data_IF_889545228647
#
_entry.id   IF_889545228647
#
_cell.length_a   1.000
_cell.length_b   1.000
_cell.length_c   1.000
_cell.angle_alpha   90.00
_cell.angle_beta   90.00
_cell.angle_gamma   90.00
#
_symmetry.space_group_name_H-M   'P 1'
#
loop_
_entity.id
_entity.type
_entity.pdbx_description
1 polymer ?
#
# COMPACT_ATOMS: atom_id res chain seq x y z
N UNK A 1 -16.99 -34.46 -56.07
CA UNK A 1 -16.70 -32.77 -55.12
C UNK A 1 -17.74 -32.31 -54.87
N UNK A 2 -18.86 -32.57 -55.38
CA UNK A 2 -20.37 -31.43 -55.65
C UNK A 2 -21.18 -31.83 -54.51
N UNK A 3 -20.91 -33.00 -53.87
CA UNK A 3 -21.70 -33.50 -52.45
C UNK A 3 -21.15 -32.56 -51.30
N UNK A 4 -19.97 -32.57 -51.58
CA UNK A 4 -19.37 -32.01 -50.02
C UNK A 4 -19.11 -30.29 -49.52
N UNK A 5 -19.29 -29.86 -51.55
CA UNK A 5 -20.07 -28.63 -50.91
C UNK A 5 -21.34 -27.68 -50.60
N UNK A 6 -21.79 -28.88 -50.92
CA UNK A 6 -23.63 -28.44 -50.42
C UNK A 6 -23.71 -28.61 -48.86
N UNK A 7 -22.79 -29.81 -47.99
CA UNK A 7 -22.44 -29.86 -46.62
C UNK A 7 -21.89 -28.72 -45.84
N UNK A 8 -20.93 -28.61 -46.61
CA UNK A 8 -20.11 -27.41 -45.90
C UNK A 8 -21.10 -25.77 -46.04
N UNK A 9 -22.14 -25.18 -46.99
CA UNK A 9 -22.49 -24.25 -47.19
C UNK A 9 -23.85 -24.66 -45.81
N UNK A 10 -24.28 -25.53 -45.77
CA UNK A 10 -25.43 -25.69 -44.71
C UNK A 10 -25.14 -25.43 -43.20
N UNK A 11 -23.75 -26.06 -42.89
CA UNK A 11 -23.06 -25.88 -41.58
C UNK A 11 -23.30 -24.68 -41.55
N UNK A 12 -22.66 -23.73 -42.42
CA UNK A 12 -22.28 -22.11 -42.24
C UNK A 12 -23.51 -21.68 -42.31
N UNK A 13 -24.69 -22.31 -42.88
CA UNK A 13 -26.18 -21.64 -42.55
C UNK A 13 -26.72 -21.24 -41.33
N UNK A 14 -26.86 -22.94 -40.25
CA UNK A 14 -26.90 -23.31 -39.10
C UNK A 14 -26.27 -22.19 -38.46
N UNK A 15 -24.85 -22.08 -37.94
CA UNK A 15 -23.80 -21.33 -37.44
C UNK A 15 -24.75 -19.79 -37.89
N UNK A 16 -25.26 -19.21 -38.89
CA UNK A 16 -25.10 -17.75 -39.33
C UNK A 16 -26.63 -17.75 -38.66
N UNK A 17 -27.54 -18.53 -38.16
CA UNK A 17 -28.93 -18.40 -37.06
C UNK A 17 -29.12 -18.19 -36.17
N UNK A 18 -27.47 -18.47 -35.62
CA UNK A 18 -27.43 -18.97 -33.69
C UNK A 18 -27.16 -17.06 -33.39
N UNK A 19 -27.29 -16.42 -34.16
CA UNK A 19 -26.34 -14.76 -33.72
C UNK A 19 -28.18 -13.92 -33.08
N UNK A 20 -28.97 -14.37 -33.92
CA UNK A 20 -30.26 -13.21 -33.37
C UNK A 20 -31.21 -13.72 -32.22
N UNK A 21 -31.00 -14.71 -31.63
CA UNK A 21 -31.76 -15.08 -30.55
C UNK A 21 -31.28 -14.90 -29.48
N UNK A 22 -31.92 -14.12 -28.37
CA UNK A 22 -31.26 -13.84 -27.24
C UNK A 22 -30.78 -14.70 -26.32
N UNK A 23 -29.52 -15.19 -25.59
CA UNK A 23 -28.96 -15.13 -24.47
C UNK A 23 -30.11 -15.72 -23.82
N UNK A 24 -30.32 -17.00 -22.82
CA UNK A 24 -31.27 -17.16 -21.64
C UNK A 24 -31.00 -16.23 -20.64
N UNK A 25 -30.25 -15.85 -20.44
CA UNK A 25 -29.70 -14.92 -19.47
C UNK A 25 -29.97 -13.47 -19.21
N UNK A 26 -30.56 -13.02 -20.38
CA UNK A 26 -31.36 -12.13 -20.77
C UNK A 26 -32.40 -12.22 -19.87
N UNK A 27 -33.25 -12.99 -20.11
CA UNK A 27 -35.01 -13.29 -19.30
C UNK A 27 -34.23 -13.31 -17.91
N UNK A 28 -35.18 -12.61 -17.26
CA UNK A 28 -34.51 -12.50 -15.83
C UNK A 28 -35.42 -13.64 -14.78
N UNK A 29 -36.33 -13.62 -15.19
CA UNK A 29 -36.67 -15.85 -14.49
C UNK A 29 -36.10 -16.77 -14.66
N UNK A 30 -35.45 -16.75 -16.03
CA UNK A 30 -34.46 -18.17 -16.18
C UNK A 30 -33.02 -17.25 -15.49
N UNK A 31 -32.69 -16.45 -15.13
CA UNK A 31 -31.50 -15.86 -14.57
C UNK A 31 -31.91 -16.27 -13.64
N UNK A 32 -32.72 -15.78 -12.15
CA UNK A 32 -33.23 -16.36 -10.96
C UNK A 32 -32.80 -17.60 -10.54
N UNK A 33 -33.51 -18.23 -11.59
CA UNK A 33 -33.75 -19.97 -11.49
C UNK A 33 -32.57 -20.43 -11.76
N UNK A 34 -31.25 -20.04 -12.67
CA UNK A 34 -30.24 -20.51 -13.04
C UNK A 34 -29.00 -20.06 -12.38
N UNK A 35 -29.12 -18.84 -11.73
CA UNK A 35 -27.62 -18.34 -10.99
C UNK A 35 -28.85 -17.31 -9.42
N UNK A 36 -29.24 -18.47 -9.01
CA UNK A 36 -29.70 -17.85 -7.24
C UNK A 36 -28.45 -17.55 -6.75
N UNK A 37 -28.71 -16.26 -5.89
CA UNK A 37 -27.75 -15.63 -5.39
C UNK A 37 -26.98 -16.04 -4.01
N UNK A 38 -27.51 -17.07 -3.47
CA UNK A 38 -27.63 -18.42 -2.83
C UNK A 38 -25.92 -18.82 -2.99
N UNK A 39 -26.22 -19.48 -4.54
CA UNK A 39 -24.83 -19.88 -5.16
C UNK A 39 -23.82 -19.60 -5.85
N UNK A 40 -24.77 -18.24 -6.77
CA UNK A 40 -23.75 -17.44 -7.48
C UNK A 40 -23.68 -15.73 -7.16
N UNK A 41 -22.33 -15.30 -7.27
CA UNK A 41 -22.79 -13.88 -7.33
C UNK A 41 -22.54 -13.12 -8.49
N UNK A 42 -23.05 -11.80 -9.25
CA UNK A 42 -23.92 -11.96 -10.76
C UNK A 42 -23.60 -10.34 -10.32
N UNK A 43 -23.53 -9.71 -11.34
CA UNK A 43 -23.93 -8.19 -11.96
C UNK A 43 -25.12 -8.12 -13.50
N UNK A 44 -25.89 -7.50 -13.38
CA UNK A 44 -26.25 -7.61 -14.49
C UNK A 44 -27.03 -6.19 -15.08
N UNK A 45 -26.77 -5.72 -16.17
CA UNK A 45 -26.73 -4.47 -16.89
C UNK A 45 -27.40 -4.29 -17.84
N UNK A 46 -28.06 -3.52 -18.24
CA UNK A 46 -29.09 -3.23 -19.54
C UNK A 46 -28.67 -1.45 -19.82
N UNK A 47 -28.81 -1.40 -20.98
CA UNK A 47 -28.11 0.14 -21.34
C UNK A 47 -28.16 0.03 -23.34
N UNK A 48 -28.67 1.65 -23.84
CA UNK A 48 -28.81 1.57 -25.32
C UNK A 48 -27.22 2.04 -25.75
N UNK A 49 -27.02 1.60 -26.78
CA UNK A 49 -26.06 2.28 -27.48
C UNK A 49 -26.43 3.86 -27.85
N UNK A 50 -25.35 4.28 -27.24
CA UNK A 50 -25.61 6.46 -27.07
C UNK A 50 -25.23 6.77 -28.83
N UNK A 51 -25.76 8.02 -29.44
CA UNK A 51 -25.66 8.17 -30.43
C UNK A 51 -24.20 8.60 -30.79
N UNK A 52 -23.09 8.79 -30.15
CA UNK A 52 -21.96 8.98 -30.10
C UNK A 52 -20.44 8.39 -29.91
N UNK A 53 -21.49 7.03 -29.26
CA UNK A 53 -20.83 5.67 -28.98
C UNK A 53 -20.48 4.55 -30.21
N UNK A 54 -19.71 3.64 -29.98
CA UNK A 54 -20.05 2.46 -31.23
C UNK A 54 -20.61 1.43 -30.23
N UNK A 55 -21.09 0.18 -30.76
CA UNK A 55 -21.93 -0.61 -30.62
C UNK A 55 -20.51 -1.51 -29.51
N UNK A 56 -19.56 -1.65 -30.29
CA UNK A 56 -18.15 -2.45 -29.49
C UNK A 56 -17.74 -1.46 -28.05
N UNK A 57 -17.88 -0.23 -27.69
CA UNK A 57 -17.62 0.92 -27.02
C UNK A 57 -18.50 0.52 -25.75
N UNK A 58 -19.93 0.19 -26.05
CA UNK A 58 -21.15 0.12 -25.33
C UNK A 58 -21.09 -1.26 -24.96
N UNK A 59 -20.53 -2.18 -25.28
CA UNK A 59 -20.43 -3.57 -25.01
C UNK A 59 -19.80 -3.58 -24.09
N UNK A 60 -18.23 -2.96 -24.28
CA UNK A 60 -17.19 -3.47 -23.34
C UNK A 60 -17.69 -2.03 -21.79
N UNK A 61 -18.24 -1.05 -21.94
CA UNK A 61 -18.78 -0.26 -20.91
C UNK A 61 -19.31 -0.70 -19.65
N UNK A 62 -20.81 -1.73 -20.61
CA UNK A 62 -21.85 -2.36 -20.03
C UNK A 62 -20.74 -3.71 -19.22
N UNK A 63 -19.86 -4.44 -19.56
CA UNK A 63 -19.26 -5.15 -19.06
C UNK A 63 -18.39 -4.95 -17.96
N UNK A 64 -17.59 -4.04 -18.14
CA UNK A 64 -17.10 -3.29 -17.17
C UNK A 64 -17.92 -2.73 -15.93
N UNK A 65 -19.30 -2.15 -16.08
CA UNK A 65 -19.81 -2.02 -15.06
C UNK A 65 -20.78 -3.35 -14.58
N UNK A 66 -20.63 -4.23 -15.89
CA UNK A 66 -21.59 -5.72 -14.76
C UNK A 66 -20.70 -6.20 -13.80
N UNK A 67 -19.22 -6.26 -14.44
CA UNK A 67 -18.11 -6.52 -13.06
C UNK A 67 -18.28 -5.56 -11.95
N UNK A 68 -17.81 -4.79 -12.11
CA UNK A 68 -18.35 -3.31 -11.03
C UNK A 68 -19.47 -3.62 -10.18
N UNK A 69 -20.43 -4.14 -10.57
CA UNK A 69 -21.82 -4.58 -9.77
C UNK A 69 -21.60 -6.09 -9.04
N UNK A 70 -20.83 -6.48 -9.66
CA UNK A 70 -20.79 -7.93 -9.34
C UNK A 70 -19.54 -7.97 -7.82
N UNK A 71 -18.93 -6.49 -7.88
CA UNK A 71 -17.81 -6.70 -7.01
C UNK A 71 -18.37 -6.05 -5.94
N UNK A 72 -19.38 -4.94 -6.54
CA UNK A 72 -19.83 -4.07 -5.19
C UNK A 72 -20.85 -5.05 -4.30
N UNK A 73 -21.93 -6.01 -4.88
CA UNK A 73 -22.27 -7.15 -4.46
C UNK A 73 -21.38 -7.53 -2.89
N UNK A 74 -20.20 -7.77 -3.19
CA UNK A 74 -19.18 -8.26 -2.10
C UNK A 74 -19.07 -7.04 -1.23
N UNK A 75 -18.53 -5.87 -1.69
CA UNK A 75 -18.09 -5.06 -0.94
C UNK A 75 -19.01 -4.34 -0.20
N UNK A 76 -20.44 -4.09 -0.29
CA UNK A 76 -21.52 -3.70 0.44
C UNK A 76 -22.01 -4.55 1.17
N UNK A 77 -21.51 -6.26 1.19
CA UNK A 77 -21.61 -7.21 2.67
C UNK A 77 -20.18 -7.18 3.22
N UNK A 78 -19.14 -6.86 2.59
CA UNK A 78 -17.65 -6.44 3.44
C UNK A 78 -17.99 -5.42 3.84
N UNK A 79 -18.25 -3.99 3.82
CA UNK A 79 -18.80 -2.86 4.76
C UNK A 79 -19.64 -3.17 5.86
N UNK A 80 -20.31 -4.05 5.74
CA UNK A 80 -21.48 -4.21 7.09
C UNK A 80 -20.91 -4.94 8.31
N UNK A 81 -20.02 -5.86 7.94
CA UNK A 81 -19.30 -6.50 9.38
C UNK A 81 -17.93 -6.21 8.75
N UNK A 82 -17.14 -5.05 8.46
CA UNK A 82 -15.83 -5.06 9.05
C UNK A 82 -16.04 -4.04 10.41
N UNK A 83 -16.67 -3.61 10.67
CA UNK A 83 -17.07 -3.19 11.99
C UNK A 83 -17.23 -4.24 12.90
N UNK A 84 -17.40 -5.05 12.54
CA UNK A 84 -17.30 -6.71 13.62
C UNK A 84 -16.32 -6.90 13.79
N UNK A 85 -15.33 -7.07 12.79
CA UNK A 85 -14.08 -7.16 12.93
C UNK A 85 -13.14 -6.57 13.96
N UNK A 86 -13.29 -5.25 13.92
CA UNK A 86 -12.86 -4.73 15.29
C UNK A 86 -12.84 -5.01 16.28
N UNK A 87 -13.79 -5.53 16.62
CA UNK A 87 -14.41 -5.98 17.61
C UNK A 87 -13.94 -7.57 18.36
N UNK A 88 -13.45 -8.05 17.09
CA UNK A 88 -13.03 -9.37 17.13
C UNK A 88 -11.91 -10.03 17.72
N UNK A 89 -11.09 -9.09 17.07
CA UNK A 89 -9.41 -8.71 17.00
C UNK A 89 -9.24 -8.09 18.74
N UNK A 90 -10.14 -7.14 19.14
CA UNK A 90 -10.28 -7.02 20.22
C UNK A 90 -10.32 -8.18 21.15
N UNK A 91 -11.32 -8.74 21.48
CA UNK A 91 -11.54 -10.00 22.21
C UNK A 91 -10.53 -11.01 22.05
N UNK A 92 -9.66 -11.57 20.38
CA UNK A 92 -8.61 -12.11 20.68
C UNK A 92 -6.86 -12.24 21.17
N UNK A 93 -7.06 -10.65 21.58
CA UNK A 93 -5.98 -10.18 22.40
C UNK A 93 -4.48 -10.01 21.79
N UNK A 94 -5.23 -9.85 20.43
CA UNK A 94 -4.32 -9.04 19.62
C UNK A 94 -4.24 -7.54 19.04
N UNK A 95 -4.89 -6.69 20.65
CA UNK A 95 -4.50 -5.16 20.58
C UNK A 95 -3.75 -4.94 19.70
N UNK A 96 -2.45 -5.17 20.59
CA UNK A 96 -0.84 -4.75 19.62
C UNK A 96 -0.94 -4.96 18.18
N UNK A 97 -1.33 -5.79 17.81
CA UNK A 97 -1.14 -5.91 15.66
C UNK A 97 -2.13 -4.96 15.43
N UNK A 98 -3.74 -4.27 16.08
CA UNK A 98 -4.08 -3.04 15.50
C UNK A 98 -3.53 -1.93 15.32
N UNK A 99 -2.80 -1.45 16.54
CA UNK A 99 -1.93 -0.40 16.45
C UNK A 99 -0.88 -0.38 15.61
N UNK A 100 -0.25 -1.59 15.05
CA UNK A 100 1.06 -1.83 14.22
C UNK A 100 0.29 -1.56 13.19
N UNK A 101 -0.63 -2.02 12.86
CA UNK A 101 -1.51 -2.05 11.63
C UNK A 101 -1.89 -0.51 10.86
N UNK A 102 -2.44 0.24 12.34
CA UNK A 102 -2.78 1.56 12.05
C UNK A 102 -1.30 2.22 11.48
N UNK A 103 -0.46 2.03 12.28
CA UNK A 103 0.98 2.76 12.17
C UNK A 103 1.58 2.60 10.48
N UNK A 104 1.57 1.82 10.68
CA UNK A 104 2.18 1.39 8.84
C UNK A 104 0.86 1.54 7.78
N UNK A 105 -0.06 1.57 8.34
CA UNK A 105 -0.65 2.14 7.12
C UNK A 105 -0.78 3.60 6.63
N UNK A 106 -0.72 4.16 8.33
CA UNK A 106 -0.84 5.76 8.36
C UNK A 106 0.36 6.55 7.22
N UNK A 107 1.51 5.58 7.73
CA UNK A 107 2.86 5.83 6.88
C UNK A 107 2.69 5.77 5.95
N UNK A 108 1.97 4.69 5.12
CA UNK A 108 2.08 4.20 3.40
C UNK A 108 0.77 5.21 3.24
N UNK A 109 1.00 5.97 1.90
CA UNK A 109 -0.10 6.24 1.39
C UNK A 109 -1.19 5.56 0.33
N UNK A 110 -0.60 3.87 1.20
CA UNK A 110 -0.94 2.85 0.11
C UNK A 110 -2.04 2.00 0.50
N UNK A 111 -3.29 2.65 0.00
CA UNK A 111 -4.50 1.81 -0.16
C UNK A 111 -4.79 0.65 0.22
N UNK A 112 -6.47 0.73 0.52
CA UNK A 112 -7.67 0.04 0.92
C UNK A 112 -7.21 -0.88 -0.46
N UNK A 113 -7.04 -2.30 0.40
CA UNK A 113 -7.70 -3.47 -0.52
C UNK A 113 -8.02 -3.10 -1.95
N UNK A 114 -8.03 -3.27 -2.98
CA UNK A 114 -8.84 -3.03 -4.10
C UNK A 114 -9.05 -4.83 -4.58
N UNK A 115 -10.23 -4.92 -3.72
CA UNK A 115 -10.85 -6.31 -3.94
C UNK A 115 -11.42 -5.89 -5.71
N UNK A 116 -10.50 -5.31 -6.47
CA UNK A 116 -10.96 -4.96 -7.66
C UNK A 116 -11.30 -5.64 -8.96
N UNK A 117 -10.64 -7.56 -8.78
CA UNK A 117 -10.56 -8.21 -9.18
C UNK A 117 -11.13 -9.56 -8.77
N UNK A 118 -12.51 -10.24 -9.15
CA UNK A 118 -12.99 -11.28 -9.29
C UNK A 118 -12.34 -12.07 -10.00
N UNK A 119 -11.48 -13.30 -9.73
CA UNK A 119 -10.87 -14.40 -10.47
C UNK A 119 -12.05 -15.27 -10.96
N UNK A 120 -11.82 -15.90 -12.16
CA UNK A 120 -12.46 -16.60 -12.64
C UNK A 120 -14.06 -15.70 -12.87
N UNK A 121 -14.62 -14.86 -13.14
CA UNK A 121 -15.72 -14.23 -12.92
C UNK A 121 -15.30 -13.99 -14.70
N UNK A 122 -16.84 -15.13 -15.04
CA UNK A 122 -17.20 -14.89 -16.23
C UNK A 122 -18.13 -13.71 -16.86
N UNK A 123 -17.91 -13.10 -17.94
CA UNK A 123 -18.75 -12.09 -18.66
C UNK A 123 -18.88 -12.20 -19.92
N UNK A 124 -20.15 -11.91 -20.22
CA UNK A 124 -20.85 -12.04 -21.46
C UNK A 124 -21.42 -10.66 -21.73
N UNK A 125 -21.94 -10.50 -23.31
CA UNK A 125 -22.40 -9.44 -23.58
C UNK A 125 -23.46 -9.93 -24.70
N UNK A 126 -24.63 -9.32 -24.81
CA UNK A 126 -25.17 -9.37 -25.95
C UNK A 126 -25.95 -8.09 -26.57
N UNK A 127 -26.41 -7.86 -27.83
CA UNK A 127 -27.27 -6.63 -28.33
C UNK A 127 -28.45 -7.33 -29.14
N UNK A 128 -29.60 -6.82 -28.97
CA UNK A 128 -31.02 -6.79 -29.22
C UNK A 128 -30.78 -5.74 -30.61
N UNK A 129 -30.26 -6.27 -31.77
CA UNK A 129 -30.03 -5.17 -33.17
C UNK A 129 -31.51 -4.86 -33.43
N UNK A 130 -32.94 -4.99 -32.66
CA UNK A 130 -34.34 -4.41 -33.31
C UNK A 130 -34.20 -3.40 -32.62
N UNK A 131 -34.45 -3.14 -30.87
CA UNK A 131 -34.37 -2.22 -30.18
C UNK A 131 -32.96 -1.56 -29.80
N UNK A 132 -31.78 -2.18 -29.80
CA UNK A 132 -30.85 -1.72 -29.93
C UNK A 132 -30.50 -1.53 -28.66
N UNK A 133 -30.63 -2.51 -27.71
CA UNK A 133 -30.37 -2.61 -26.58
C UNK A 133 -28.95 -3.25 -26.48
N UNK A 134 -28.36 -3.09 -25.33
CA UNK A 134 -27.60 -4.21 -24.64
C UNK A 134 -27.04 -4.38 -23.58
N UNK A 135 -27.18 -5.60 -23.54
CA UNK A 135 -27.56 -6.52 -22.25
C UNK A 135 -25.61 -7.06 -21.53
N UNK A 136 -25.47 -6.90 -20.44
CA UNK A 136 -24.04 -7.54 -20.03
C UNK A 136 -24.65 -8.44 -18.69
N UNK A 137 -24.06 -9.21 -18.69
CA UNK A 137 -24.24 -10.27 -17.56
C UNK A 137 -22.79 -10.74 -17.01
N UNK A 138 -22.31 -10.64 -16.03
CA UNK A 138 -20.79 -11.16 -14.89
C UNK A 138 -21.11 -12.05 -14.22
N UNK A 139 -20.78 -13.12 -13.73
CA UNK A 139 -20.90 -13.92 -13.10
C UNK A 139 -19.92 -15.15 -12.43
N UNK A 140 -20.00 -15.45 -11.27
CA UNK A 140 -19.06 -16.30 -10.75
C UNK A 140 -19.85 -17.33 -9.40
N UNK A 141 -19.73 -18.40 -9.49
CA UNK A 141 -19.82 -19.43 -8.53
C UNK A 141 -19.18 -18.80 -7.29
N UNK A 142 -19.92 -18.54 -6.14
CA UNK A 142 -19.54 -18.83 -4.85
C UNK A 142 -18.46 -19.57 -4.54
N UNK A 143 -18.83 -20.84 -4.56
CA UNK A 143 -17.51 -22.30 -3.98
C UNK A 143 -16.53 -22.06 -5.24
N UNK A 144 -16.26 -21.81 -6.18
CA UNK A 144 -14.84 -21.33 -6.81
C UNK A 144 -14.28 -20.29 -6.43
N UNK A 145 -14.75 -19.51 -6.45
CA UNK A 145 -14.48 -17.92 -5.36
C UNK A 145 -14.08 -18.36 -4.35
N UNK A 146 -14.56 -19.36 -3.19
CA UNK A 146 -14.01 -19.54 -1.99
C UNK A 146 -12.54 -20.38 -2.09
N UNK A 147 -12.36 -21.63 -2.85
CA UNK A 147 -11.47 -21.88 -3.03
C UNK A 147 -10.26 -21.21 -3.72
N UNK A 148 -10.79 -20.36 -4.73
CA UNK A 148 -9.45 -19.23 -5.24
C UNK A 148 -8.64 -18.93 -4.02
N UNK A 149 -9.94 -17.98 -3.06
CA UNK A 149 -9.46 -17.45 -2.13
C UNK A 149 -8.76 -18.47 -1.08
N UNK A 150 -9.11 -19.53 -0.59
CA UNK A 150 -8.37 -20.32 0.25
C UNK A 150 -7.08 -20.50 -0.22
N UNK A 151 -6.90 -21.09 -1.49
CA UNK A 151 -5.40 -20.94 -2.12
C UNK A 151 -3.89 -19.51 -2.04
N UNK A 152 -5.15 -18.48 -2.17
CA UNK A 152 -4.26 -16.92 -1.36
C UNK A 152 -4.11 -16.57 -0.31
N UNK A 153 -4.82 -17.31 0.60
CA UNK A 153 -4.83 -17.31 1.93
C UNK A 153 -3.88 -18.28 2.51
N UNK A 154 -3.66 -19.04 1.76
CA UNK A 154 -1.91 -20.65 2.14
C UNK A 154 -1.02 -19.76 1.75
N UNK A 155 -0.99 -19.37 0.29
CA UNK A 155 -0.02 -18.91 0.02
C UNK A 155 0.81 -17.71 0.81
N UNK A 156 -0.54 -16.45 1.07
CA UNK A 156 0.16 -15.52 2.12
C UNK A 156 0.41 -15.73 2.69
N UNK A 157 0.24 -17.17 3.91
CA UNK A 157 0.51 -17.74 5.19
C UNK A 157 1.91 -17.87 5.07
N UNK A 158 2.49 -18.62 4.32
CA UNK A 158 3.63 -18.83 3.74
C UNK A 158 4.49 -17.90 3.45
N UNK A 159 4.06 -16.84 2.85
CA UNK A 159 5.36 -15.95 2.43
C UNK A 159 5.25 -14.76 4.34
N UNK A 160 4.36 -14.84 4.78
CA UNK A 160 4.64 -14.10 6.30
C UNK A 160 5.37 -15.52 7.22
N UNK A 161 4.68 -16.58 7.00
CA UNK A 161 6.02 -17.51 7.66
C UNK A 161 7.67 -17.54 7.08
N UNK A 162 8.09 -16.73 5.87
CA UNK A 162 9.61 -16.50 5.02
C UNK A 162 10.35 -15.53 5.97
N UNK A 163 9.01 -14.33 5.85
CA UNK A 163 9.29 -12.97 6.67
C UNK A 163 9.49 -13.01 7.86
N UNK A 164 8.60 -13.56 8.47
CA UNK A 164 9.01 -13.85 10.44
C UNK A 164 10.74 -14.28 10.25
N UNK A 165 10.99 -15.86 9.71
CA UNK A 165 12.21 -15.87 9.76
C UNK A 165 13.42 -15.30 9.17
N UNK A 166 13.27 -14.40 7.96
CA UNK A 166 14.14 -13.43 7.63
C UNK A 166 14.32 -12.81 8.61
N UNK A 167 12.96 -12.13 8.93
CA UNK A 167 13.58 -10.80 10.10
C UNK A 167 14.41 -11.26 11.37
N UNK A 168 13.89 -12.32 11.94
CA UNK A 168 14.50 -13.78 12.71
C UNK A 168 16.41 -13.59 12.85
N UNK A 169 16.40 -13.59 11.57
CA UNK A 169 18.01 -13.97 10.90
C UNK A 169 18.68 -12.60 10.72
N UNK A 170 18.02 -11.56 9.83
CA UNK A 170 18.42 -10.50 10.00
C UNK A 170 18.43 -9.55 11.63
N UNK A 171 18.00 -9.72 12.52
CA UNK A 171 17.76 -9.35 14.02
C UNK A 171 19.26 -10.24 14.41
N UNK A 172 19.32 -11.32 14.37
CA UNK A 172 20.71 -12.41 14.86
C UNK A 172 21.76 -11.08 13.88
N UNK A 173 21.88 -11.02 12.78
CA UNK A 173 23.48 -10.46 12.01
C UNK A 173 23.36 -8.78 12.79
N UNK A 174 22.21 -8.21 13.76
CA UNK A 174 22.55 -6.57 13.84
C UNK A 174 21.86 -5.86 12.87
N UNK A 175 21.12 -6.67 11.37
CA UNK A 175 20.34 -5.82 10.59
C UNK A 175 19.00 -5.41 11.07
N UNK A 176 18.69 -4.52 12.02
CA UNK A 176 17.56 -4.07 12.43
C UNK A 176 16.61 -3.32 11.91
N UNK A 177 17.07 -3.19 10.94
CA UNK A 177 16.51 -1.56 9.81
C UNK A 177 15.67 -2.69 8.61
N UNK A 178 16.43 -3.18 8.34
CA UNK A 178 16.26 -4.18 7.27
C UNK A 178 14.74 -5.47 7.60
N UNK A 179 15.48 -6.25 9.22
CA UNK A 179 14.38 -6.90 9.52
C UNK A 179 12.81 -6.35 9.49
N UNK A 180 12.64 -4.62 9.94
CA UNK A 180 11.68 -3.95 10.17
C UNK A 180 11.16 -3.94 9.22
N UNK A 181 11.95 -3.71 7.37
CA UNK A 181 11.10 -3.88 6.43
C UNK A 181 10.64 -5.30 5.99
N UNK A 182 11.25 -6.41 6.39
CA UNK A 182 10.68 -7.42 5.85
C UNK A 182 9.26 -7.62 6.93
N UNK A 183 9.49 -7.48 8.26
CA UNK A 183 8.04 -6.86 9.47
C UNK A 183 7.03 -6.63 8.81
N UNK A 184 7.13 -5.21 8.07
CA UNK A 184 6.10 -4.41 7.35
C UNK A 184 5.73 -4.96 6.36
N UNK A 185 6.57 -5.84 5.60
CA UNK A 185 5.61 -6.36 4.59
C UNK A 185 4.94 -7.92 4.70
N UNK A 186 5.27 -8.26 6.25
CA UNK A 186 4.34 -9.27 6.86
C UNK A 186 3.08 -8.98 7.17
N UNK A 187 3.25 -7.55 8.30
CA UNK A 187 1.89 -7.01 8.08
C UNK A 187 1.03 -6.76 6.70
N UNK A 188 1.47 -6.26 5.73
CA UNK A 188 0.57 -6.22 4.59
C UNK A 188 0.24 -7.49 4.30
N UNK A 189 1.01 -8.32 4.07
CA UNK A 189 0.41 -10.01 3.79
C UNK A 189 -0.99 -10.22 4.85
N UNK A 190 -0.71 -10.27 6.13
CA UNK A 190 -1.37 -10.75 6.96
C UNK A 190 -3.02 -9.46 6.60
N UNK A 191 -2.64 -8.41 6.50
CA UNK A 191 -4.00 -7.56 6.44
C UNK A 191 -4.86 -8.21 5.16
N UNK A 192 -4.28 -7.94 3.63
CA UNK A 192 -4.33 -9.10 2.87
C UNK A 192 -5.02 -10.22 3.18
N UNK A 193 -4.66 -11.41 3.67
CA UNK A 193 -5.30 -12.46 4.22
C UNK A 193 -6.57 -12.61 4.51
N UNK A 194 -6.27 -11.16 5.70
CA UNK A 194 -7.66 -11.09 7.06
C UNK A 194 -8.80 -10.99 5.74
N UNK A 195 -8.63 -10.06 4.47
CA UNK A 195 -9.62 -9.29 4.16
C UNK A 195 -10.65 -10.74 3.21
N UNK A 196 -9.41 -11.55 2.35
CA UNK A 196 -10.24 -12.84 1.78
C UNK A 196 -10.69 -13.92 2.69
N UNK A 197 -9.73 -14.09 4.16
CA UNK A 197 -10.44 -14.47 5.49
C UNK A 197 -11.97 -14.15 5.60
N UNK A 198 -12.69 -12.81 5.60
CA UNK A 198 -13.19 -12.20 5.39
C UNK A 198 -14.59 -12.04 4.53
N UNK A 199 -14.36 -11.88 3.60
CA UNK A 199 -14.51 -12.22 2.14
C UNK A 199 -15.06 -13.72 1.87
N UNK A 200 -14.70 -14.62 2.39
CA UNK A 200 -15.23 -16.01 2.79
C UNK A 200 -15.96 -16.25 3.17
N UNK A 201 -15.83 -15.59 4.94
CA UNK A 201 -17.28 -16.30 5.62
C UNK A 201 -18.58 -15.66 5.60
N UNK A 202 -18.54 -13.94 4.42
CA UNK A 202 -19.67 -13.91 3.73
C UNK A 202 -20.15 -14.33 2.50
N UNK A 203 -19.44 -15.01 2.32
CA UNK A 203 -19.84 -15.66 0.21
C UNK A 203 -20.29 -17.02 0.64
N UNK A 204 -19.16 -17.76 1.63
CA UNK A 204 -19.73 -19.28 2.54
C UNK A 204 -20.10 -19.43 3.81
N UNK A 205 -21.05 -19.38 4.03
CA UNK A 205 -21.79 -19.32 5.27
C UNK A 205 -20.91 -20.64 6.13
N UNK A 206 -20.87 -21.76 5.09
CA UNK A 206 -20.61 -23.15 6.15
C UNK A 206 -19.01 -23.15 5.95
N UNK A 207 -18.27 -22.46 6.19
CA UNK A 207 -16.80 -22.20 5.91
C UNK A 207 -16.48 -22.74 7.56
N UNK A 208 -15.63 -23.43 7.48
CA UNK A 208 -15.79 -23.56 9.33
C UNK A 208 -13.93 -22.98 9.47
N UNK A 209 -13.34 -22.35 10.60
CA UNK A 209 -12.24 -21.51 10.86
C UNK A 209 -10.79 -22.32 10.45
N UNK A 210 -11.14 -23.56 10.18
CA UNK A 210 -9.63 -24.54 9.38
C UNK A 210 -9.98 -24.32 8.46
N UNK A 211 -10.65 -24.07 7.65
CA UNK A 211 -10.73 -24.33 5.77
C UNK A 211 -9.90 -23.06 5.92
N UNK A 212 -9.92 -21.80 6.29
CA UNK A 212 -9.03 -20.52 6.21
C UNK A 212 -8.18 -19.82 6.79
N UNK A 213 -7.44 -21.13 7.67
CA UNK A 213 -6.54 -21.26 8.17
C UNK A 213 -6.02 -19.73 9.56
N UNK A 214 -7.51 -20.09 10.15
CA UNK A 214 -7.87 -18.65 11.36
C UNK A 214 -6.69 -18.44 12.49
N UNK A 215 -6.73 -20.48 12.78
CA UNK A 215 -5.77 -20.29 13.66
C UNK A 215 -3.89 -19.56 13.94
N UNK A 216 -3.68 -20.08 12.25
CA UNK A 216 -2.11 -19.91 12.39
C UNK A 216 -2.11 -18.61 12.14
N UNK A 217 -3.13 -18.21 11.23
CA UNK A 217 -3.21 -16.32 10.93
C UNK A 217 -2.96 -15.99 12.65
N UNK A 218 -3.79 -16.28 13.57
CA UNK A 218 -3.58 -15.43 14.73
C UNK A 218 -2.51 -15.83 15.43
N UNK A 219 -1.55 -16.68 15.14
CA UNK A 219 -0.70 -17.15 15.42
C UNK A 219 1.12 -16.27 15.44
N UNK A 220 0.43 -16.42 14.15
CA UNK A 220 1.94 -15.83 13.40
C UNK A 220 1.51 -13.92 13.38
N UNK A 221 0.00 -13.42 13.04
CA UNK A 221 -0.41 -12.07 14.09
C UNK A 221 0.37 -11.54 15.31
N UNK A 222 0.48 -12.79 16.36
CA UNK A 222 1.18 -12.58 17.80
C UNK A 222 2.79 -12.43 17.09
N UNK A 223 3.13 -13.27 16.61
CA UNK A 223 4.85 -13.26 16.25
C UNK A 223 5.59 -12.08 16.04
N UNK A 224 4.82 -11.54 14.56
CA UNK A 224 4.70 -10.45 13.74
C UNK A 224 4.98 -9.42 14.56
N UNK A 225 3.29 -9.00 15.81
CA UNK A 225 3.25 -8.12 16.92
C UNK A 225 4.49 -8.03 17.48
N UNK A 226 5.21 -8.91 18.44
CA UNK A 226 5.82 -9.35 19.08
C UNK A 226 7.57 -8.82 17.82
N UNK A 227 7.68 -8.70 17.73
CA UNK A 227 9.17 -8.33 16.44
C UNK A 227 8.78 -7.34 15.90
N UNK A 228 7.30 -6.48 15.63
CA UNK A 228 7.89 -5.18 15.23
C UNK A 228 8.15 -4.51 16.67
N UNK A 229 6.91 -4.61 17.85
CA UNK A 229 7.55 -4.10 19.21
C UNK A 229 8.86 -3.93 19.08
N UNK A 230 9.49 -5.53 19.32
CA UNK A 230 11.16 -5.66 19.89
C UNK A 230 12.02 -4.42 18.65
N UNK A 231 11.74 -4.65 17.23
CA UNK A 231 12.28 -3.49 16.28
C UNK A 231 11.90 -1.88 16.27
N UNK A 232 10.89 -1.68 16.73
CA UNK A 232 10.37 -0.39 16.64
C UNK A 232 11.07 0.15 18.26
N UNK A 233 11.48 -0.55 19.03
CA UNK A 233 12.18 0.44 20.42
C UNK A 233 13.57 -0.26 20.31
N UNK A 234 14.36 -0.64 19.37
CA UNK A 234 15.38 -1.38 18.56
C UNK A 234 16.57 -0.45 17.88
N UNK A 235 16.12 0.81 17.16
CA UNK A 235 17.03 1.17 16.48
C UNK A 235 17.38 2.57 17.24
N UNK A 236 18.50 2.80 17.76
CA UNK A 236 18.99 3.80 18.22
C UNK A 236 20.24 4.51 17.42
N UNK A 237 20.39 5.92 17.16
CA UNK A 237 20.46 6.67 16.69
C UNK A 237 21.71 7.64 17.90
N UNK A 238 22.89 7.63 17.63
CA UNK A 238 23.75 8.54 18.45
C UNK A 238 23.61 9.76 17.00
N UNK A 239 23.75 11.03 17.73
CA UNK A 239 23.59 12.36 16.73
C UNK A 239 24.48 13.52 17.52
N UNK A 240 25.93 13.43 16.94
CA UNK A 240 26.88 14.54 17.67
C UNK A 240 26.71 15.80 16.07
N UNK A 241 27.28 17.10 16.64
CA UNK A 241 27.42 17.64 15.79
C UNK A 241 28.18 18.90 16.16
N UNK A 242 28.97 19.71 15.28
CA UNK A 242 29.50 21.23 15.73
C UNK A 242 29.10 22.18 14.47
N UNK A 243 27.47 22.71 14.65
CA UNK A 243 26.85 23.88 14.63
C UNK A 243 27.41 25.39 14.87
N UNK A 244 27.61 26.49 13.97
CA UNK A 244 27.80 27.62 14.22
C UNK A 244 27.29 28.54 13.48
N UNK A 245 26.53 29.59 14.10
CA UNK A 245 26.36 31.06 13.58
C UNK A 245 27.22 31.96 13.48
N UNK A 246 28.12 32.49 12.80
CA UNK A 246 29.28 32.95 12.76
C UNK A 246 30.58 32.70 13.85
N UNK A 247 30.55 31.60 14.39
CA UNK A 247 31.72 31.51 15.13
C UNK A 247 30.74 31.25 16.93
N UNK A 248 29.77 31.57 16.60
CA UNK A 248 29.02 31.18 17.68
C UNK A 248 28.46 29.73 17.61
N UNK A 249 28.33 28.97 18.70
CA UNK A 249 27.38 27.17 18.53
C UNK A 249 26.24 27.79 18.44
N UNK A 250 25.10 26.85 17.26
CA UNK A 250 23.90 26.89 17.34
C UNK A 250 23.52 25.27 17.45
N UNK A 251 23.44 24.62 18.32
CA UNK A 251 22.93 23.35 18.95
C UNK A 251 21.63 23.29 18.47
N UNK A 252 20.44 24.22 18.06
CA UNK A 252 19.47 24.33 18.17
C UNK A 252 19.02 23.52 16.67
N UNK A 253 19.77 23.54 16.01
CA UNK A 253 19.78 22.65 14.16
C UNK A 253 20.14 21.11 14.95
N UNK A 254 20.58 20.59 15.75
CA UNK A 254 20.97 19.40 15.89
C UNK A 254 19.53 18.85 16.81
N UNK A 255 19.26 19.73 17.84
CA UNK A 255 17.60 19.17 18.05
C UNK A 255 16.53 19.38 16.96
N UNK A 256 16.91 20.23 16.38
CA UNK A 256 15.72 19.75 15.52
C UNK A 256 15.80 18.72 13.85
N UNK A 257 16.66 18.29 13.88
CA UNK A 257 17.55 17.30 13.24
C UNK A 257 16.79 15.96 14.25
N UNK A 258 16.56 15.86 15.57
CA UNK A 258 16.87 15.37 16.23
C UNK A 258 14.91 14.84 16.34
N UNK A 259 14.11 16.22 16.66
CA UNK A 259 13.07 16.19 16.35
C UNK A 259 12.23 15.47 15.79
N UNK A 260 12.70 16.15 14.11
CA UNK A 260 11.82 15.64 12.70
C UNK A 260 12.12 13.83 13.08
N UNK A 261 13.43 13.37 13.28
CA UNK A 261 13.84 11.94 13.34
C UNK A 261 13.37 11.36 13.74
N UNK A 262 12.65 11.91 15.51
CA UNK A 262 11.44 10.98 16.34
C UNK A 262 10.36 11.30 15.58
N UNK A 263 9.61 12.14 15.22
CA UNK A 263 9.10 12.05 14.42
C UNK A 263 8.60 10.99 13.22
N UNK A 264 9.65 10.73 12.73
CA UNK A 264 10.06 9.21 12.00
C UNK A 264 10.28 7.90 12.62
N UNK A 265 9.97 8.20 13.99
CA UNK A 265 10.05 6.57 14.89
C UNK A 265 12.02 6.58 15.08
N UNK A 266 12.25 6.99 15.06
CA UNK A 266 13.95 7.04 15.73
C UNK A 266 14.28 7.10 16.95
N UNK A 267 14.56 6.56 17.89
CA UNK A 267 15.20 6.47 18.84
C UNK A 267 16.52 7.09 19.26
N UNK A 268 16.89 7.94 20.16
CA UNK A 268 18.49 8.38 20.74
C UNK A 268 18.47 7.74 21.74
N UNK A 269 20.14 7.69 21.80
CA UNK A 269 21.36 7.32 23.06
C UNK A 269 22.31 8.34 22.87
N UNK A 270 22.34 8.80 24.25
CA UNK A 270 23.38 8.88 24.79
C UNK A 270 25.07 8.77 24.47
N UNK A 271 25.02 7.26 24.56
CA UNK A 271 26.11 6.29 24.03
C UNK A 271 26.49 5.80 22.99
N UNK A 272 27.21 6.46 22.25
CA UNK A 272 27.94 6.19 21.27
C UNK A 272 28.01 4.65 20.76
N UNK A 273 28.43 3.97 21.42
CA UNK A 273 28.82 2.36 21.40
C UNK A 273 27.23 1.97 21.16
N UNK A 274 26.21 1.92 22.07
CA UNK A 274 24.74 1.48 22.29
C UNK A 274 24.02 1.93 21.27
N UNK A 275 24.46 3.01 19.73
CA UNK A 275 23.92 3.05 18.62
C UNK A 275 23.60 2.03 17.89
N UNK A 276 23.31 2.03 17.06
CA UNK A 276 23.02 1.09 16.09
C UNK A 276 23.51 2.17 14.70
N UNK A 277 23.54 3.53 14.80
CA UNK A 277 23.85 4.44 13.50
C UNK A 277 24.84 5.60 14.67
N UNK A 278 25.26 6.32 13.95
CA UNK A 278 26.27 7.52 14.64
C UNK A 278 26.23 8.70 13.20
N UNK A 279 25.73 9.61 13.54
CA UNK A 279 25.36 10.52 12.91
C UNK A 279 26.19 11.60 13.60
N UNK A 280 27.77 12.20 12.16
CA UNK A 280 28.09 13.17 12.63
C UNK A 280 27.70 14.75 11.71
N UNK A 281 27.08 15.55 12.38
CA UNK A 281 26.94 17.10 11.26
C UNK A 281 27.73 17.81 11.98
N UNK A 282 28.54 18.73 10.63
CA UNK A 282 29.10 19.99 11.31
C UNK A 282 28.60 20.94 9.96
N UNK A 283 28.57 22.35 10.62
CA UNK A 283 27.98 23.28 9.66
C UNK A 283 29.23 24.53 9.95
N UNK A 284 29.36 25.15 8.59
CA UNK A 284 29.59 26.31 8.84
C UNK A 284 28.92 27.61 8.19
N UNK A 285 29.17 28.92 8.50
CA UNK A 285 28.20 30.02 8.06
C UNK A 285 29.15 31.24 7.57
N UNK A 286 28.77 31.39 6.18
CA UNK A 286 29.35 33.02 5.66
C UNK A 286 28.45 34.21 5.52
N UNK A 287 28.80 35.29 5.46
CA UNK A 287 28.18 36.14 5.49
C UNK A 287 28.31 36.66 3.62
N UNK A 288 27.49 37.10 3.05
CA UNK A 288 27.12 37.35 1.94
C UNK A 288 27.07 38.92 1.52
N UNK A 289 27.02 39.68 0.50
CA UNK A 289 26.81 41.01 0.18
C UNK A 289 25.48 41.05 0.53
N UNK A 290 25.20 41.92 0.98
CA UNK A 290 23.79 42.76 1.13
C UNK A 290 22.78 43.49 -0.33
N UNK A 291 22.18 43.04 -0.50
CA UNK A 291 21.35 43.99 -1.88
C UNK A 291 19.88 44.82 -1.34
N UNK A 292 20.04 45.35 -2.44
CA UNK A 292 18.38 45.80 -2.21
C UNK A 292 17.43 45.38 -2.80
N UNK A 293 16.09 44.91 -2.62
CA UNK A 293 14.94 43.98 -2.84
C UNK A 293 14.13 44.52 -3.18
N UNK A 294 13.15 44.72 -3.80
CA UNK A 294 11.81 45.62 -3.51
C UNK A 294 11.66 46.83 -2.73
N UNK A 295 13.08 47.97 -2.58
CA UNK A 295 13.29 48.66 -1.70
C UNK A 295 13.53 48.27 -0.39
N UNK A 296 13.67 47.01 -0.38
CA UNK A 296 14.14 46.58 1.30
C UNK A 296 15.93 46.34 1.59
N UNK A 297 16.60 46.42 2.37
CA UNK A 297 17.63 46.00 2.13
C UNK A 297 17.97 44.34 2.85
N UNK A 298 18.32 43.29 2.10
CA UNK A 298 17.76 42.30 2.36
C UNK A 298 19.90 41.90 2.83
N UNK A 299 19.70 40.83 3.87
CA UNK A 299 20.71 39.82 4.12
C UNK A 299 21.01 38.93 3.36
N UNK A 300 22.11 38.50 3.10
CA UNK A 300 22.04 36.98 3.09
C UNK A 300 23.09 36.13 3.16
N UNK A 301 22.69 34.94 3.67
CA UNK A 301 23.78 33.87 4.58
C UNK A 301 24.23 32.81 3.32
N UNK A 302 25.72 32.02 3.32
CA UNK A 302 25.33 30.95 2.76
C UNK A 302 25.94 30.37 4.17
N UNK A 303 25.04 28.87 4.33
CA UNK A 303 25.40 28.12 5.39
C UNK A 303 26.01 26.48 4.44
N UNK A 304 26.97 26.57 4.88
CA UNK A 304 27.17 25.27 4.61
C UNK A 304 27.33 24.05 5.57
N UNK A 305 26.35 22.75 5.52
CA UNK A 305 26.29 21.57 6.34
C UNK A 305 27.03 20.52 5.60
N UNK A 306 27.72 19.52 6.16
CA UNK A 306 28.41 18.41 5.71
C UNK A 306 27.43 17.30 6.75
N UNK A 307 27.22 16.49 6.25
CA UNK A 307 26.89 14.87 6.91
C UNK A 307 27.64 13.68 7.02
N UNK A 308 27.96 12.51 7.80
CA UNK A 308 28.38 11.75 8.22
C UNK A 308 27.68 10.83 8.80
N UNK A 309 27.49 9.38 8.09
CA UNK A 309 26.64 8.63 8.78
C UNK A 309 27.19 6.94 8.63
N UNK A 310 27.66 6.81 9.82
CA UNK A 310 28.22 5.73 9.96
C UNK A 310 27.71 4.11 10.62
N UNK A 311 27.47 3.41 10.40
CA UNK A 311 27.02 1.78 10.95
C UNK A 311 27.77 1.36 11.99
N UNK A 312 27.56 1.46 13.21
CA UNK A 312 28.41 1.13 14.45
C UNK A 312 28.87 -0.28 14.47
N UNK A 313 28.12 -1.31 14.14
CA UNK A 313 28.59 -2.85 14.14
C UNK A 313 29.45 -2.77 13.56
N UNK A 314 29.71 -1.90 12.11
CA UNK A 314 31.14 -2.46 10.87
C UNK A 314 31.73 -1.16 10.93
N UNK A 315 31.84 -0.04 11.90
CA UNK A 315 32.28 1.03 11.75
C UNK A 315 32.44 1.81 10.28
N UNK A 316 31.56 1.25 9.78
CA UNK A 316 31.82 1.82 8.08
C UNK A 316 30.80 3.06 7.80
N UNK A 317 31.36 3.94 7.33
CA UNK A 317 30.97 4.89 6.56
C UNK A 317 29.86 4.80 5.50
N UNK A 318 28.94 5.20 5.62
CA UNK A 318 27.83 4.30 4.40
C UNK A 318 27.66 5.64 4.08
N UNK A 319 27.31 7.00 4.38
CA UNK A 319 27.40 7.83 3.54
C UNK A 319 28.40 9.21 4.41
N UNK A 320 28.93 9.90 3.37
CA UNK A 320 29.55 11.45 3.64
C UNK A 320 28.98 12.09 2.41
N UNK A 321 28.27 13.38 2.88
CA UNK A 321 28.51 14.80 1.65
C UNK A 321 28.28 15.97 2.28
N UNK A 322 27.82 17.19 1.92
CA UNK A 322 27.73 18.19 2.24
C UNK A 322 26.85 18.90 1.40
N UNK A 323 26.52 19.60 1.55
CA UNK A 323 25.59 20.75 0.91
C UNK A 323 25.02 22.16 1.28
N UNK A 324 24.86 23.22 0.42
CA UNK A 324 24.70 24.55 0.72
C UNK A 324 24.09 25.54 0.06
N UNK A 325 23.31 25.87 1.21
CA UNK A 325 21.94 26.64 1.20
C UNK A 325 22.73 28.40 1.37
N UNK A 326 20.98 28.85 0.91
CA UNK A 326 21.56 30.54 0.98
C UNK A 326 20.18 30.68 1.65
N UNK A 327 20.61 31.32 3.00
CA UNK A 327 19.14 31.86 3.47
C UNK A 327 18.99 33.90 3.21
N UNK A 328 17.79 34.00 3.06
CA UNK A 328 18.05 36.13 3.57
C UNK A 328 16.83 36.13 4.39
N UNK A 329 17.02 37.21 4.44
CA UNK A 329 16.40 38.22 5.28
C UNK A 329 16.24 39.67 5.56
N UNK A 330 15.48 40.14 5.99
CA UNK A 330 15.21 42.20 5.77
C UNK A 330 15.74 42.57 6.98
N UNK A 331 16.02 41.48 8.19
CA UNK A 331 16.19 42.23 9.90
C UNK A 331 17.85 42.08 9.60
N UNK A 332 18.17 40.95 9.56
CA UNK A 332 19.87 40.78 9.88
C UNK A 332 20.29 39.80 9.07
N UNK A 333 22.01 39.39 9.60
CA UNK A 333 22.84 38.31 8.92
C UNK A 333 22.30 37.37 10.20
N UNK A 334 22.07 37.06 11.39
CA UNK A 334 21.61 35.78 11.87
C UNK A 334 20.29 35.63 11.59
N UNK A 335 19.24 36.04 11.50
CA UNK A 335 17.88 35.37 11.18
C UNK A 335 18.18 34.83 9.23
N UNK A 336 18.92 35.38 8.21
CA UNK A 336 18.96 35.00 7.46
C UNK A 336 20.10 33.82 7.36
N UNK A 337 20.67 33.42 8.34
CA UNK A 337 21.45 32.48 8.57
C UNK A 337 20.21 31.37 9.20
N UNK A 338 19.43 31.19 9.54
CA UNK A 338 18.03 30.53 10.36
C UNK A 338 17.51 30.33 9.29
N UNK A 339 17.20 31.40 8.02
CA UNK A 339 16.33 30.66 7.05
C UNK A 339 17.05 29.29 6.61
N UNK A 340 18.45 29.50 6.19
CA UNK A 340 19.39 28.33 5.71
C UNK A 340 18.98 27.62 6.41
N UNK A 341 19.36 27.68 7.50
CA UNK A 341 19.08 26.44 8.61
C UNK A 341 18.27 25.66 8.73
N UNK A 342 17.14 26.36 8.23
CA UNK A 342 15.54 25.58 8.16
C UNK A 342 15.64 24.55 6.66
N UNK A 343 16.01 25.11 5.78
CA UNK A 343 16.16 24.78 4.76
C UNK A 343 17.41 23.25 4.13
N UNK A 344 18.21 23.42 5.82
CA UNK A 344 19.15 22.17 5.58
C UNK A 344 18.44 21.15 6.53
N UNK A 345 17.79 21.59 7.31
CA UNK A 345 16.79 20.43 8.12
C UNK A 345 16.00 19.38 7.67
N UNK A 346 15.31 20.13 6.50
CA UNK A 346 15.03 18.82 5.74
C UNK A 346 15.82 18.15 4.74
N UNK A 347 16.84 18.84 4.18
CA UNK A 347 17.68 18.24 3.38
C UNK A 347 18.37 16.89 4.34
N UNK A 348 18.91 17.39 5.37
CA UNK A 348 19.47 16.52 6.10
C UNK A 348 18.32 15.19 6.37
N UNK A 349 17.40 15.33 7.33
CA UNK A 349 16.52 14.67 8.14
C UNK A 349 16.00 13.51 6.92
N UNK A 350 15.81 14.21 6.03
CA UNK A 350 15.33 13.03 4.10
C UNK A 350 16.88 12.25 4.13
N UNK A 351 17.74 12.44 3.91
CA UNK A 351 19.02 12.21 3.70
C UNK A 351 19.55 11.11 4.78
N UNK A 352 19.29 11.13 6.38
CA UNK A 352 19.92 10.66 7.11
C UNK A 352 18.88 9.48 6.95
N UNK A 353 17.30 9.33 6.67
CA UNK A 353 16.15 8.68 6.63
C UNK A 353 16.48 7.70 5.29
N UNK A 354 16.73 8.49 3.55
CA UNK A 354 17.20 7.44 2.84
C UNK A 354 18.31 6.85 3.32
N UNK A 355 18.85 7.09 4.38
CA UNK A 355 20.71 6.38 4.10
C UNK A 355 20.07 4.97 5.14
N UNK A 356 19.58 5.49 6.24
CA UNK A 356 19.34 4.31 6.54
C UNK A 356 18.30 3.24 6.84
N UNK A 357 17.88 3.91 6.11
CA UNK A 357 16.43 2.81 5.05
C UNK A 357 16.99 2.30 3.61
N UNK A 358 18.29 2.10 3.41
CA UNK A 358 18.79 1.34 2.16
C UNK A 358 19.54 0.32 2.66
#
# INVERSE_FOLDING_TARGET
MRKLAVITSILWSILAFCQDTPPMWVDNAWRRASYPRETYIFGFLQGEVQENESSEATHQRLKNQAQAEAIASIQTSVEHVSSSVSRSDQQMGTMGYSEIVREVFQTSTTTRSNFNNIPNLAVESWQDKKTNEVFAFAWVKKSELSKHLQRQISRLLTRVEINVEEAQELIRKGEKIEARKTIVQAVEHLQELAEYQHIIEIIDTDIVPEDILLDESIALKKQVTRLYQELKNGIYIYVEGECDIFGETYLTFIQQVKEQLSDLGCSFTSDREQADWVIDIASTTRKMNQAQVAGFLAYFVEVNVSLQITKTNTQQVIFEGAWTEKGSHTNNDYEAALDAYKKHCQIVTNKIIETINK
#
